data_IF_216488702142
#
_entry.id   IF_216488702142
#
_cell.length_a   1.000
_cell.length_b   1.000
_cell.length_c   1.000
_cell.angle_alpha   90.00
_cell.angle_beta   90.00
_cell.angle_gamma   90.00
#
_symmetry.space_group_name_H-M   'P 1'
#
loop_
_entity.id
_entity.type
_entity.pdbx_description
1 polymer ?
#
# COMPACT_ATOMS: atom_id res chain seq x y z
N UNK A 1 -6.52 34.35 8.21
CA UNK A 1 -6.64 34.32 6.92
C UNK A 1 -5.36 35.37 6.71
N UNK A 2 -4.40 34.60 5.64
CA UNK A 2 -3.39 35.04 4.72
C UNK A 2 -3.37 35.15 3.37
N UNK A 3 -3.66 36.53 2.79
CA UNK A 3 -3.98 36.68 1.77
C UNK A 3 -2.14 36.76 1.23
N UNK A 4 -1.49 35.88 0.11
CA UNK A 4 -0.74 36.22 -0.80
C UNK A 4 -1.02 37.50 -1.87
N UNK A 5 -0.24 38.84 -1.91
CA UNK A 5 -0.54 39.46 -2.76
C UNK A 5 0.89 39.24 -3.91
N UNK A 6 0.85 39.41 -5.21
CA UNK A 6 1.81 39.30 -5.84
C UNK A 6 2.54 40.37 -7.08
N UNK A 7 2.84 41.39 -6.37
CA UNK A 7 3.41 42.25 -6.75
C UNK A 7 4.51 42.23 -8.08
N UNK A 8 4.64 42.26 -9.12
CA UNK A 8 5.26 42.16 -10.84
C UNK A 8 5.85 43.74 -10.72
N UNK A 9 6.79 44.17 -10.78
CA UNK A 9 7.52 45.65 -10.75
C UNK A 9 7.50 45.13 -12.37
N UNK A 10 6.75 45.90 -13.25
CA UNK A 10 7.00 46.03 -14.83
C UNK A 10 7.13 47.66 -14.60
N UNK A 11 9.26 47.40 -14.38
CA UNK A 11 10.19 48.97 -15.21
C UNK A 11 11.26 48.49 -15.25
N UNK A 12 11.57 47.71 -16.33
CA UNK A 12 13.23 47.50 -17.31
C UNK A 12 12.81 47.06 -18.44
N UNK A 13 12.29 47.77 -19.19
CA UNK A 13 12.10 47.99 -20.84
C UNK A 13 12.73 49.39 -20.92
N UNK A 14 14.33 49.62 -21.44
CA UNK A 14 15.32 50.42 -22.01
C UNK A 14 16.44 51.16 -21.89
N UNK A 15 17.26 50.06 -22.70
CA UNK A 15 18.34 51.04 -23.39
C UNK A 15 18.94 50.02 -24.43
N UNK A 16 19.04 50.69 -26.34
CA UNK A 16 19.61 49.59 -26.54
C UNK A 16 21.20 50.31 -27.27
N UNK A 17 21.98 49.35 -27.62
CA UNK A 17 23.63 49.69 -27.79
C UNK A 17 24.21 48.51 -28.29
N UNK A 18 24.63 48.64 -29.62
CA UNK A 18 25.41 48.07 -30.36
C UNK A 18 26.29 47.22 -30.24
N UNK A 19 26.66 46.21 -31.07
CA UNK A 19 27.89 45.83 -31.27
C UNK A 19 27.77 43.44 -31.74
N UNK A 20 28.42 43.58 -33.21
CA UNK A 20 28.48 42.26 -33.68
C UNK A 20 29.85 41.93 -33.17
N UNK A 21 30.32 40.79 -32.48
CA UNK A 21 31.61 40.34 -32.84
C UNK A 21 31.39 38.90 -32.36
N UNK A 22 31.97 38.54 -34.34
CA UNK A 22 32.21 36.89 -33.78
C UNK A 22 33.47 36.25 -32.72
N UNK A 23 33.38 35.35 -32.02
CA UNK A 23 34.12 34.51 -31.52
C UNK A 23 34.00 33.36 -30.89
N UNK A 24 34.94 32.61 -31.67
CA UNK A 24 34.62 31.81 -31.27
C UNK A 24 35.48 30.96 -30.06
N UNK A 25 34.64 30.58 -29.27
CA UNK A 25 34.97 29.91 -28.15
C UNK A 25 34.25 28.95 -27.25
N UNK A 26 35.18 27.72 -26.81
CA UNK A 26 34.75 26.11 -26.68
C UNK A 26 34.04 25.90 -25.45
N UNK A 27 32.96 25.39 -26.00
CA UNK A 27 32.17 25.44 -24.95
C UNK A 27 32.65 23.84 -23.93
N UNK A 28 32.71 24.28 -23.11
CA UNK A 28 33.45 23.45 -21.86
C UNK A 28 31.72 22.65 -21.13
N UNK A 29 31.80 21.48 -21.01
CA UNK A 29 30.83 20.99 -21.41
C UNK A 29 30.37 20.90 -19.84
N UNK A 30 28.96 21.50 -19.40
CA UNK A 30 28.17 22.04 -17.59
C UNK A 30 28.67 21.12 -16.76
N UNK A 31 28.70 20.67 -15.73
CA UNK A 31 28.22 19.47 -14.84
C UNK A 31 27.30 18.99 -14.86
N UNK A 32 26.11 19.26 -15.19
CA UNK A 32 25.12 18.41 -15.00
C UNK A 32 25.02 16.78 -15.73
N UNK A 33 25.53 17.11 -17.22
CA UNK A 33 25.40 15.74 -18.11
C UNK A 33 26.66 14.84 -17.51
N UNK A 34 27.29 15.46 -16.74
CA UNK A 34 28.75 14.48 -16.26
C UNK A 34 27.80 13.37 -15.47
N UNK A 35 27.02 14.29 -13.85
CA UNK A 35 25.84 13.76 -13.53
C UNK A 35 25.09 12.45 -13.61
N UNK A 36 24.51 13.19 -14.45
CA UNK A 36 23.09 11.93 -15.66
C UNK A 36 24.19 10.95 -15.90
N UNK A 37 25.17 10.57 -16.50
CA UNK A 37 25.66 9.84 -17.36
C UNK A 37 26.52 8.94 -15.86
N UNK A 38 26.51 9.55 -14.84
CA UNK A 38 27.41 8.43 -14.11
C UNK A 38 25.93 7.90 -12.69
N UNK A 39 25.21 8.72 -13.17
CA UNK A 39 24.14 7.82 -12.50
C UNK A 39 23.45 6.65 -13.43
N UNK A 40 23.37 7.01 -14.42
CA UNK A 40 22.72 5.87 -15.42
C UNK A 40 23.79 4.79 -15.53
N UNK A 41 25.28 5.11 -15.25
CA UNK A 41 26.57 4.08 -15.27
C UNK A 41 26.23 3.14 -13.83
N UNK A 42 26.01 4.25 -12.69
CA UNK A 42 25.61 3.29 -11.09
C UNK A 42 24.15 2.40 -11.14
N UNK A 43 23.59 2.67 -11.94
CA UNK A 43 22.04 1.85 -12.03
C UNK A 43 22.45 0.52 -12.56
N UNK A 44 23.16 0.33 -13.42
CA UNK A 44 23.19 -0.95 -14.53
C UNK A 44 24.34 -1.89 -13.77
N UNK A 45 24.63 -1.53 -12.51
CA UNK A 45 25.54 -2.76 -11.54
C UNK A 45 24.59 -2.63 -10.22
N UNK A 46 23.82 -2.46 -10.18
CA UNK A 46 22.86 -2.09 -8.68
C UNK A 46 23.01 -4.00 -8.25
N UNK A 47 23.19 -4.22 -7.17
CA UNK A 47 22.74 -5.70 -6.61
C UNK A 47 21.23 -5.45 -5.95
N UNK A 48 20.37 -6.22 -6.73
CA UNK A 48 18.93 -6.44 -5.82
C UNK A 48 19.06 -6.80 -4.75
N UNK A 49 18.07 -6.00 -3.74
CA UNK A 49 18.02 -6.27 -2.72
C UNK A 49 17.17 -7.52 -2.35
N UNK A 50 18.07 -8.27 -1.13
CA UNK A 50 17.16 -9.66 -0.80
C UNK A 50 16.17 -9.37 -0.12
N UNK A 51 14.53 -10.15 -0.54
CA UNK A 51 13.92 -10.21 0.20
C UNK A 51 14.01 -11.09 1.29
N UNK A 52 13.21 -10.39 2.51
CA UNK A 52 13.04 -11.01 3.74
C UNK A 52 11.85 -11.42 4.53
N UNK A 53 11.68 -11.86 4.80
CA UNK A 53 10.52 -12.37 5.82
C UNK A 53 10.49 -11.95 7.64
N UNK A 54 9.55 -11.25 7.84
CA UNK A 54 9.23 -10.88 8.92
C UNK A 54 8.18 -11.70 10.05
N UNK A 55 8.95 -11.89 11.48
CA UNK A 55 7.39 -12.47 11.99
C UNK A 55 6.78 -11.49 12.48
N UNK A 56 5.50 -11.19 12.83
CA UNK A 56 5.11 -10.60 13.95
C UNK A 56 5.50 -10.36 15.10
N UNK A 57 5.52 -10.85 15.97
CA UNK A 57 6.29 -11.51 16.89
C UNK A 57 7.48 -10.76 17.34
N UNK A 58 8.52 -10.64 16.24
CA UNK A 58 9.79 -9.77 15.96
C UNK A 58 9.14 -8.29 15.93
N UNK A 59 8.03 -7.69 14.87
CA UNK A 59 7.71 -6.73 14.43
C UNK A 59 7.26 -5.73 15.58
N UNK A 60 6.53 -6.70 16.61
CA UNK A 60 5.41 -5.88 17.60
C UNK A 60 6.81 -5.63 18.88
N UNK A 61 7.59 -6.95 19.01
CA UNK A 61 8.70 -6.29 20.12
C UNK A 61 9.50 -5.03 19.88
N UNK A 62 9.55 -4.49 18.57
CA UNK A 62 9.72 -3.23 17.86
C UNK A 62 8.91 -1.94 18.58
N UNK A 63 8.09 -2.17 19.14
CA UNK A 63 6.91 -1.08 19.23
C UNK A 63 7.17 -0.32 20.70
N UNK A 64 7.17 0.99 20.54
CA UNK A 64 7.36 1.98 21.55
C UNK A 64 6.14 1.78 22.93
N UNK A 65 6.38 1.98 23.85
CA UNK A 65 5.17 1.81 25.11
C UNK A 65 3.70 2.31 24.93
N UNK A 66 3.95 3.46 24.09
CA UNK A 66 2.88 3.98 23.80
C UNK A 66 2.95 4.31 22.13
N UNK A 67 1.66 4.55 21.49
CA UNK A 67 2.04 4.80 20.08
C UNK A 67 0.34 6.14 20.27
N UNK A 68 1.03 6.85 19.56
CA UNK A 68 -0.72 8.52 18.64
C UNK A 68 -1.03 7.45 17.45
N UNK A 69 -2.47 7.74 17.52
CA UNK A 69 -2.86 7.68 15.91
C UNK A 69 -4.00 8.97 15.82
N UNK A 70 -4.11 9.15 14.61
CA UNK A 70 -5.50 9.99 13.73
C UNK A 70 -6.09 9.29 13.18
N UNK A 71 -7.33 9.71 12.74
CA UNK A 71 -8.29 9.18 12.27
C UNK A 71 -8.06 9.24 10.82
N UNK A 72 -8.24 8.33 9.73
CA UNK A 72 -7.98 8.63 8.29
C UNK A 72 -9.26 7.81 7.40
N UNK A 73 -10.11 9.58 7.28
CA UNK A 73 -11.19 9.79 6.78
C UNK A 73 -11.12 9.11 5.13
N UNK A 74 -11.93 8.00 4.83
CA UNK A 74 -12.01 7.75 3.57
C UNK A 74 -13.49 8.13 2.78
N UNK A 75 -13.75 8.67 1.98
CA UNK A 75 -14.97 9.00 1.04
C UNK A 75 -15.48 8.05 0.15
N UNK A 76 -16.53 7.50 0.86
CA UNK A 76 -16.68 6.33 -0.53
C UNK A 76 -17.73 7.47 -1.90
N UNK A 77 -16.86 7.09 -2.89
CA UNK A 77 -17.71 8.06 -3.50
C UNK A 77 -18.76 7.07 -4.36
N UNK A 78 -20.09 7.55 -4.44
CA UNK A 78 -21.34 6.84 -4.50
C UNK A 78 -21.55 6.70 -6.34
N UNK A 79 -20.47 7.15 -7.30
CA UNK A 79 -20.86 7.39 -8.68
C UNK A 79 -19.31 6.39 -9.52
N UNK A 80 -19.78 5.63 -10.35
CA UNK A 80 -19.43 5.57 -11.68
C UNK A 80 -20.33 6.45 -12.21
N UNK A 81 -19.98 6.85 -13.01
CA UNK A 81 -21.14 7.01 -14.00
C UNK A 81 -21.74 8.95 -13.05
N UNK A 82 -21.65 9.74 -13.70
CA UNK A 82 -21.89 10.90 -13.74
C UNK A 82 -23.19 11.13 -14.38
N UNK A 83 -23.52 10.01 -15.26
CA UNK A 83 -24.50 10.59 -16.53
C UNK A 83 -26.15 9.78 -15.40
N UNK A 84 -25.97 8.81 -14.76
CA UNK A 84 -27.48 8.74 -14.12
C UNK A 84 -27.74 9.27 -12.68
N UNK A 85 -26.94 9.52 -11.84
CA UNK A 85 -27.31 10.27 -10.57
C UNK A 85 -27.90 11.89 -10.30
N UNK A 86 -28.72 12.28 -11.29
CA UNK A 86 -29.38 13.25 -11.43
C UNK A 86 -30.76 13.24 -10.67
N UNK A 87 -30.94 11.72 -10.48
CA UNK A 87 -32.12 11.07 -9.46
C UNK A 87 -32.30 10.73 -8.52
N UNK A 88 -31.25 10.44 -7.48
CA UNK A 88 -30.86 10.27 -6.23
C UNK A 88 -30.27 10.87 -5.50
N UNK A 89 -30.53 12.20 -4.85
CA UNK A 89 -29.99 13.64 -4.44
C UNK A 89 -30.03 13.04 -2.97
N UNK A 90 -30.13 12.14 -1.97
CA UNK A 90 -30.50 11.65 -0.99
C UNK A 90 -29.87 10.30 -0.22
N UNK A 91 -28.90 10.01 -0.81
CA UNK A 91 -28.21 9.19 0.14
C UNK A 91 -26.87 9.59 0.80
N UNK A 92 -26.57 9.66 2.03
CA UNK A 92 -25.68 10.05 2.31
C UNK A 92 -24.46 9.64 1.86
N UNK A 93 -23.55 10.48 2.05
CA UNK A 93 -22.01 10.21 1.70
C UNK A 93 -21.76 8.91 2.51
N UNK A 94 -21.36 7.68 2.24
CA UNK A 94 -20.75 6.99 2.83
C UNK A 94 -18.78 7.36 3.35
N UNK A 95 -18.86 6.99 4.46
CA UNK A 95 -16.95 7.28 5.18
C UNK A 95 -16.64 6.55 5.68
N UNK A 96 -16.28 6.19 5.31
CA UNK A 96 -14.58 4.46 6.09
C UNK A 96 -13.67 5.49 7.00
N UNK A 97 -13.33 4.85 8.41
CA UNK A 97 -12.66 5.75 8.93
C UNK A 97 -11.81 4.46 9.48
N UNK A 98 -10.29 4.47 9.04
CA UNK A 98 -9.32 3.46 9.51
C UNK A 98 -8.38 4.54 10.37
N UNK A 99 -8.14 4.14 11.94
CA UNK A 99 -6.89 4.89 12.33
C UNK A 99 -5.51 4.23 12.42
N UNK A 100 -5.14 5.20 12.29
CA UNK A 100 -4.02 4.72 11.57
C UNK A 100 -2.35 5.80 12.35
N UNK A 101 -1.58 5.21 12.61
CA UNK A 101 -0.33 5.83 13.68
C UNK A 101 0.45 7.11 13.16
N UNK A 102 0.51 8.41 13.63
CA UNK A 102 0.90 9.34 12.94
C UNK A 102 2.27 9.22 12.94
N UNK A 103 2.35 9.86 11.97
CA UNK A 103 4.13 10.43 11.13
C UNK A 103 4.74 10.73 12.66
N UNK A 104 4.34 11.45 13.03
CA UNK A 104 5.35 12.51 13.95
C UNK A 104 5.51 11.58 15.08
N UNK A 105 4.88 10.33 15.62
CA UNK A 105 4.84 9.34 16.47
C UNK A 105 6.14 8.43 16.12
N UNK A 106 5.90 8.24 14.96
CA UNK A 106 7.05 7.26 14.06
C UNK A 106 8.71 7.90 14.46
N UNK A 107 8.10 8.92 13.73
CA UNK A 107 9.34 10.07 13.68
C UNK A 107 10.38 10.04 15.21
N UNK A 108 9.51 10.24 16.71
CA UNK A 108 9.56 10.34 17.87
C UNK A 108 10.36 9.08 18.73
N UNK A 109 10.17 8.12 17.74
CA UNK A 109 10.53 6.84 18.03
C UNK A 109 11.97 6.19 17.97
N UNK A 110 12.23 6.85 16.44
CA UNK A 110 13.42 7.12 15.88
C UNK A 110 14.39 7.61 16.39
N UNK A 111 13.86 9.06 16.55
CA UNK A 111 14.84 9.87 17.91
C UNK A 111 15.32 9.45 19.28
N UNK A 112 14.78 8.88 19.54
CA UNK A 112 14.82 7.85 20.97
C UNK A 112 15.49 6.77 20.44
N UNK A 113 15.27 5.89 19.66
CA UNK A 113 16.43 4.94 19.44
C UNK A 113 17.87 5.85 19.28
N UNK A 114 18.12 6.69 18.69
CA UNK A 114 19.26 7.63 18.78
C UNK A 114 20.18 7.80 19.76
N UNK A 115 19.61 8.42 20.87
CA UNK A 115 20.00 8.59 22.01
C UNK A 115 20.26 7.76 22.72
N UNK A 116 19.44 6.12 22.84
CA UNK A 116 19.81 5.19 23.17
C UNK A 116 21.06 4.81 23.12
N UNK A 117 21.48 4.42 21.63
CA UNK A 117 22.46 3.84 21.07
C UNK A 117 23.70 4.49 20.84
N UNK A 118 23.84 5.72 21.79
CA UNK A 118 25.09 6.53 21.31
C UNK A 118 26.13 5.90 22.36
N UNK A 119 25.77 4.90 23.42
CA UNK A 119 26.63 4.28 24.58
C UNK A 119 26.81 2.19 24.28
N UNK A 120 26.21 1.83 23.64
CA UNK A 120 26.14 0.44 22.77
C UNK A 120 26.37 0.27 21.56
N UNK A 121 27.32 -0.86 21.51
CA UNK A 121 28.10 -1.37 20.28
C UNK A 121 26.45 -2.02 19.33
N UNK A 122 27.26 -1.53 18.10
CA UNK A 122 26.07 -1.81 17.20
C UNK A 122 25.45 -2.88 16.96
N UNK A 123 24.82 -3.81 17.47
CA UNK A 123 24.26 -5.06 17.46
C UNK A 123 22.60 -5.15 18.08
N UNK A 124 21.76 -4.11 17.61
CA UNK A 124 20.60 -4.42 18.18
C UNK A 124 19.20 -3.84 16.78
N UNK A 125 19.51 -3.30 16.08
CA UNK A 125 18.71 -2.94 14.82
C UNK A 125 19.11 -4.26 14.18
N UNK A 126 18.27 -4.90 14.16
CA UNK A 126 18.61 -6.58 13.40
C UNK A 126 17.80 -6.46 11.32
N UNK A 127 17.94 -5.02 11.24
CA UNK A 127 17.75 -4.86 10.26
C UNK A 127 18.19 -4.10 8.87
N UNK A 128 19.62 -3.57 9.49
CA UNK A 128 21.02 -2.91 8.56
C UNK A 128 21.16 -1.93 8.60
N UNK A 129 19.81 -0.83 8.72
CA UNK A 129 19.36 0.58 8.37
C UNK A 129 20.42 1.24 9.68
N UNK A 130 20.92 2.59 9.62
CA UNK A 130 21.39 3.06 10.66
C UNK A 130 20.09 3.87 10.97
N UNK A 131 20.12 3.93 12.56
CA UNK A 131 18.99 5.31 12.67
C UNK A 131 18.96 6.60 11.98
N UNK A 132 19.93 7.11 11.80
CA UNK A 132 20.16 8.20 11.18
C UNK A 132 20.02 8.21 10.07
N UNK A 133 19.78 7.69 8.74
CA UNK A 133 19.52 7.27 7.09
C UNK A 133 18.30 7.38 7.50
N UNK A 134 17.39 6.56 8.67
CA UNK A 134 15.80 6.45 8.70
C UNK A 134 15.25 7.93 8.95
N UNK A 135 16.01 8.88 9.86
CA UNK A 135 15.69 10.01 10.05
C UNK A 135 15.68 11.23 9.21
N UNK A 136 16.66 10.64 8.34
CA UNK A 136 17.06 11.40 6.70
C UNK A 136 15.76 11.22 5.93
N UNK A 137 14.95 9.81 5.70
CA UNK A 137 14.22 9.82 5.29
C UNK A 137 12.58 10.21 5.40
N UNK A 138 13.13 10.29 6.88
CA UNK A 138 11.68 10.99 7.25
C UNK A 138 11.45 12.43 6.92
N UNK A 139 12.83 13.22 6.88
CA UNK A 139 12.75 14.58 6.86
C UNK A 139 13.11 14.66 5.49
N UNK A 140 13.54 14.29 4.44
CA UNK A 140 13.33 14.50 2.91
C UNK A 140 12.34 15.41 2.43
N UNK A 141 12.38 16.04 1.53
CA UNK A 141 11.37 16.53 1.06
C UNK A 141 10.72 15.98 -0.17
N UNK A 142 11.50 14.81 -0.81
CA UNK A 142 10.87 13.90 -1.70
C UNK A 142 10.99 12.49 -0.69
N UNK A 143 9.32 12.43 -1.39
CA UNK A 143 9.49 10.78 0.10
C UNK A 143 9.88 9.73 -1.25
N UNK A 144 10.61 9.92 -1.79
CA UNK A 144 11.38 8.65 -3.05
C UNK A 144 12.71 9.34 -2.98
N UNK A 145 13.43 7.96 -2.79
CA UNK A 145 14.93 8.16 -2.91
C UNK A 145 15.29 6.69 -3.40
N UNK A 146 15.50 6.37 -4.53
CA UNK A 146 15.40 5.31 -5.66
C UNK A 146 16.61 4.35 -5.00
N UNK A 147 16.05 3.23 -4.89
CA UNK A 147 17.40 2.07 -4.22
C UNK A 147 17.38 2.20 -2.66
N UNK A 148 17.15 2.65 -2.08
CA UNK A 148 16.96 3.25 -0.68
C UNK A 148 16.18 3.40 0.38
N UNK A 149 15.31 4.15 -0.17
CA UNK A 149 14.03 4.91 -0.18
C UNK A 149 12.75 4.87 -0.97
N UNK A 150 12.12 3.90 -1.08
CA UNK A 150 10.67 3.68 -2.11
C UNK A 150 9.57 4.26 -1.55
N UNK A 151 9.85 5.34 -0.53
CA UNK A 151 8.78 5.80 0.13
C UNK A 151 8.08 4.90 1.45
N UNK A 152 6.68 5.19 1.36
CA UNK A 152 6.20 4.38 2.56
C UNK A 152 5.63 4.66 3.98
N UNK A 153 6.15 5.92 4.58
CA UNK A 153 5.55 6.45 5.94
C UNK A 153 4.79 7.21 5.70
N UNK A 154 4.69 7.63 4.72
CA UNK A 154 3.05 8.53 4.50
C UNK A 154 1.84 7.99 3.17
N UNK A 155 0.91 7.72 3.30
CA UNK A 155 0.02 7.21 3.09
C UNK A 155 -0.45 8.24 1.31
N UNK A 156 -0.56 7.11 0.64
CA UNK A 156 -0.42 8.30 -0.15
C UNK A 156 -2.15 8.06 -1.05
N UNK A 157 -2.70 8.75 -1.98
CA UNK A 157 -3.88 9.13 -2.25
C UNK A 157 -4.52 7.84 -3.03
N UNK A 158 -3.67 7.48 -4.05
CA UNK A 158 -4.55 6.03 -4.55
C UNK A 158 -4.68 5.20 -4.02
N UNK A 159 -3.96 5.20 -2.48
CA UNK A 159 -4.53 3.59 -1.79
C UNK A 159 -5.97 3.85 -0.94
N UNK A 160 -5.96 4.99 -1.43
CA UNK A 160 -7.92 5.25 -0.67
C UNK A 160 -8.43 5.20 -1.28
N UNK A 161 -8.70 5.71 -3.09
CA UNK A 161 -8.76 5.27 -4.27
C UNK A 161 -9.07 3.86 -4.24
N UNK A 162 -8.12 3.05 -4.19
CA UNK A 162 -8.38 1.70 -3.94
C UNK A 162 -9.09 1.10 -3.07
N UNK A 163 -9.11 1.08 -1.95
CA UNK A 163 -10.05 1.16 -0.53
C UNK A 163 -12.05 1.40 -1.14
N UNK A 164 -11.92 2.70 -1.84
CA UNK A 164 -13.31 3.00 -2.83
C UNK A 164 -13.79 2.02 -3.76
N UNK A 165 -12.54 1.24 -4.40
CA UNK A 165 -12.90 0.36 -5.11
C UNK A 165 -13.35 -1.40 -4.44
N UNK A 166 -12.59 -1.49 -4.16
CA UNK A 166 -12.47 -2.72 -2.67
C UNK A 166 -14.18 -2.94 -2.10
N UNK A 167 -14.54 -1.43 -1.22
CA UNK A 167 -15.31 -1.40 -1.04
C UNK A 167 -17.25 -1.59 -2.04
N UNK A 168 -17.04 -1.29 -3.43
CA UNK A 168 -17.77 -1.21 -4.18
C UNK A 168 -17.86 -2.96 -4.35
N UNK A 169 -16.44 -3.04 -5.29
CA UNK A 169 -16.59 -4.67 -5.76
C UNK A 169 -17.29 -5.58 -4.29
N UNK A 170 -16.72 -5.22 -3.41
CA UNK A 170 -16.89 -6.40 -1.79
C UNK A 170 -18.50 -6.21 -1.66
N UNK A 171 -18.55 -4.95 -1.43
CA UNK A 171 -19.99 -4.26 -0.83
C UNK A 171 -20.34 -4.13 0.62
N UNK A 172 -21.66 -4.59 0.88
CA UNK A 172 -21.47 -5.55 2.29
C UNK A 172 -20.82 -7.25 2.54
N UNK A 173 -20.65 -7.64 1.63
CA UNK A 173 -19.68 -9.03 1.44
C UNK A 173 -18.47 -8.83 1.57
N UNK A 174 -17.82 -7.95 1.62
CA UNK A 174 -16.29 -8.27 1.99
C UNK A 174 -15.75 -9.67 2.84
N UNK A 175 -16.14 -9.96 4.40
CA UNK A 175 -16.32 -11.11 5.07
C UNK A 175 -16.39 -12.36 3.98
N UNK A 176 -17.47 -12.39 3.65
CA UNK A 176 -18.05 -13.81 2.90
C UNK A 176 -17.14 -13.75 1.78
N UNK A 177 -16.60 -12.70 0.76
CA UNK A 177 -16.18 -13.64 -0.44
C UNK A 177 -14.71 -13.06 0.27
N UNK A 178 -14.34 -12.75 0.15
CA UNK A 178 -12.48 -13.02 1.72
C UNK A 178 -12.25 -14.04 2.36
N UNK A 179 -12.87 -14.58 3.19
CA UNK A 179 -12.86 -15.44 4.15
C UNK A 179 -12.17 -17.02 3.60
N UNK A 180 -10.80 -16.88 4.17
CA UNK A 180 -10.24 -18.17 3.31
C UNK A 180 -9.55 -18.21 2.05
N UNK A 181 -9.18 -16.33 2.06
CA UNK A 181 -8.35 -16.33 0.98
C UNK A 181 -7.03 -15.63 0.58
N UNK A 182 -6.08 -15.78 0.02
CA UNK A 182 -5.36 -15.48 -0.18
C UNK A 182 -5.01 -13.75 -0.64
N UNK A 183 -4.57 -13.12 0.13
CA UNK A 183 -4.33 -12.06 -0.43
C UNK A 183 -2.89 -10.96 -0.19
N UNK A 184 -2.54 -10.18 -1.19
CA UNK A 184 -1.04 -9.84 -1.11
C UNK A 184 -1.38 -8.27 -1.58
N UNK A 185 -0.63 -7.14 -0.81
CA UNK A 185 0.02 -5.73 -1.23
C UNK A 185 1.54 -5.95 -1.43
N UNK A 186 1.17 -5.11 -2.55
CA UNK A 186 2.48 -5.09 -2.86
C UNK A 186 2.91 -3.75 -2.46
N UNK A 187 3.99 -2.85 -2.13
CA UNK A 187 4.54 -1.79 -1.72
C UNK A 187 3.24 -1.20 -0.88
N UNK A 188 3.31 -1.67 -0.09
CA UNK A 188 2.03 -1.77 1.16
C UNK A 188 2.38 -0.49 1.99
N UNK A 189 3.15 0.31 2.26
CA UNK A 189 3.50 1.54 2.98
C UNK A 189 3.07 1.20 4.52
N UNK A 190 2.22 2.37 4.49
CA UNK A 190 0.92 2.28 5.75
C UNK A 190 -0.43 1.29 5.82
N UNK A 191 -0.20 0.30 4.51
CA UNK A 191 -1.15 -0.94 4.30
C UNK A 191 -2.82 -0.23 4.33
N UNK A 192 -3.29 0.98 4.00
CA UNK A 192 -4.59 1.16 4.24
C UNK A 192 -5.66 0.59 3.28
N UNK A 193 -5.18 -0.02 2.13
CA UNK A 193 -6.43 -1.35 1.45
C UNK A 193 -6.06 -2.45 2.39
N UNK A 194 -4.87 -3.30 2.50
CA UNK A 194 -5.15 -4.11 4.27
C UNK A 194 -5.55 -3.99 5.07
N UNK A 195 -5.96 -2.71 6.07
CA UNK A 195 -6.48 -2.37 6.93
C UNK A 195 -8.07 -2.69 6.64
N UNK A 196 -8.42 -2.28 5.43
CA UNK A 196 -10.02 -1.74 5.13
C UNK A 196 -9.78 -3.72 5.04
N UNK A 197 -9.82 -4.40 4.17
CA UNK A 197 -10.00 -6.07 4.73
C UNK A 197 -9.78 -6.48 6.31
N UNK A 198 -8.79 -6.11 6.69
CA UNK A 198 -8.90 -6.45 7.88
C UNK A 198 -9.91 -6.08 9.09
N UNK A 199 -10.21 -4.53 9.10
CA UNK A 199 -11.47 -4.09 9.81
C UNK A 199 -12.73 -5.07 9.57
N UNK A 200 -13.43 -5.38 8.28
CA UNK A 200 -13.82 -5.67 7.87
C UNK A 200 -14.39 -7.63 8.55
N UNK A 201 -13.29 -7.87 8.75
CA UNK A 201 -12.94 -9.48 9.20
C UNK A 201 -12.78 -9.51 10.51
N UNK A 202 -12.33 -8.45 11.44
CA UNK A 202 -12.20 -8.71 12.80
C UNK A 202 -13.59 -7.93 13.08
N UNK A 203 -14.78 -7.56 12.34
CA UNK A 203 -15.72 -7.28 13.09
C UNK A 203 -16.79 -8.26 12.71
N UNK A 204 -16.34 -9.13 12.08
CA UNK A 204 -16.95 -10.88 12.15
C UNK A 204 -17.17 -11.99 13.22
N UNK A 205 -17.43 -12.92 13.54
CA UNK A 205 -17.68 -13.74 14.61
C UNK A 205 -16.24 -14.49 14.56
N UNK A 206 -15.33 -15.12 15.30
CA UNK A 206 -14.34 -15.93 15.33
C UNK A 206 -14.71 -17.02 14.47
N UNK A 207 -13.94 -17.64 13.74
CA UNK A 207 -14.29 -18.72 12.61
C UNK A 207 -15.00 -20.10 14.06
N UNK A 208 -16.01 -20.33 14.06
CA UNK A 208 -16.29 -21.71 15.07
C UNK A 208 -15.19 -23.04 14.00
N UNK A 209 -14.79 -23.59 14.90
CA UNK A 209 -13.75 -24.67 14.87
C UNK A 209 -14.22 -25.92 13.95
N UNK A 210 -14.80 -25.61 12.98
CA UNK A 210 -15.17 -26.80 12.01
C UNK A 210 -13.40 -26.71 10.89
N UNK A 211 -13.27 -28.44 10.95
CA UNK A 211 -12.19 -28.51 10.33
C UNK A 211 -12.03 -27.90 8.91
N UNK A 212 -13.27 -27.23 8.09
CA UNK A 212 -13.70 -27.56 6.87
C UNK A 212 -13.20 -25.88 6.75
N UNK A 213 -12.64 -25.08 7.87
CA UNK A 213 -12.51 -23.67 7.62
C UNK A 213 -11.04 -23.44 7.52
N UNK A 214 -10.75 -22.75 5.78
CA UNK A 214 -9.14 -22.82 5.37
C UNK A 214 -8.93 -21.31 6.18
N UNK A 215 -7.87 -21.28 6.19
CA UNK A 215 -7.08 -20.20 7.15
C UNK A 215 -6.85 -18.79 5.94
N UNK A 216 -7.29 -17.65 6.42
CA UNK A 216 -7.04 -16.26 5.72
C UNK A 216 -5.66 -16.08 5.79
N UNK A 217 -4.47 -16.00 4.58
CA UNK A 217 -3.37 -15.33 4.28
C UNK A 217 -3.32 -13.85 4.10
N UNK A 218 -2.91 -12.84 4.24
CA UNK A 218 -2.77 -11.78 4.25
C UNK A 218 -0.71 -11.37 4.72
N UNK A 219 -0.63 -11.21 3.05
CA UNK A 219 0.72 -10.36 3.14
C UNK A 219 1.13 -9.36 2.53
N UNK A 220 1.52 -8.77 2.93
CA UNK A 220 2.07 -7.34 3.16
C UNK A 220 3.59 -7.61 3.28
N UNK A 221 3.83 -6.54 1.68
CA UNK A 221 5.26 -6.81 1.06
C UNK A 221 5.84 -5.09 0.82
N UNK A 222 6.67 -4.71 1.56
CA UNK A 222 7.55 -3.49 0.69
C UNK A 222 8.98 -3.14 0.65
N UNK A 223 9.39 -2.12 0.10
CA UNK A 223 10.67 -2.22 -0.17
C UNK A 223 11.68 -2.73 1.07
N UNK A 224 10.84 -1.37 1.93
CA UNK A 224 11.57 -1.20 3.65
C UNK A 224 10.90 -1.52 4.17
N UNK A 225 11.98 -2.30 5.22
CA UNK A 225 12.04 -3.06 6.76
C UNK A 225 11.69 -1.94 7.94
N UNK A 226 11.97 -1.20 7.59
CA UNK A 226 11.41 0.03 8.67
C UNK A 226 10.16 0.51 8.26
N UNK A 227 9.51 0.97 7.26
CA UNK A 227 7.75 1.17 6.93
C UNK A 227 7.76 0.25 7.52
N UNK A 228 7.68 -1.32 7.24
CA UNK A 228 6.81 -2.45 8.36
C UNK A 228 6.50 -2.17 9.09
N UNK A 229 8.15 -1.65 10.15
CA UNK A 229 8.12 -1.93 11.49
C UNK A 229 7.43 -0.42 12.22
N UNK A 230 7.48 0.83 10.87
CA UNK A 230 7.13 1.82 12.04
C UNK A 230 5.41 1.89 11.93
N UNK A 231 4.69 1.85 10.40
CA UNK A 231 3.81 2.25 10.26
C UNK A 231 3.08 0.78 9.81
N UNK A 232 3.42 0.06 8.99
CA UNK A 232 2.35 -1.40 8.13
C UNK A 232 2.04 -1.77 9.38
N UNK A 233 2.91 -2.22 10.74
CA UNK A 233 2.75 -3.48 11.98
C UNK A 233 1.82 -2.65 12.70
N UNK A 234 2.39 -1.46 13.34
CA UNK A 234 1.57 -0.56 14.44
C UNK A 234 0.27 -0.24 13.96
N UNK A 235 -0.11 0.08 12.28
CA UNK A 235 -1.61 0.22 11.91
C UNK A 235 -1.91 -0.76 11.53
N UNK A 236 -2.00 -2.05 11.27
CA UNK A 236 -2.40 -3.67 11.13
C UNK A 236 -3.17 -3.98 13.06
N UNK A 237 -2.02 -3.91 14.21
CA UNK A 237 -2.50 -3.76 15.72
C UNK A 237 -3.88 -2.92 15.52
N UNK A 238 -3.87 -1.27 14.78
CA UNK A 238 -4.65 -0.26 15.51
C UNK A 238 -6.20 -1.04 14.67
N UNK A 239 -5.88 -1.46 13.60
CA UNK A 239 -6.85 -1.64 12.64
C UNK A 239 -7.90 -3.48 13.66
N UNK A 240 -6.91 -3.81 14.40
CA UNK A 240 -7.74 -4.98 15.18
C UNK A 240 -8.34 -3.99 16.55
N UNK A 241 -7.37 -3.24 16.99
CA UNK A 241 -7.44 -2.84 17.84
C UNK A 241 -9.34 -1.69 18.36
N UNK A 242 -9.51 -1.03 17.01
CA UNK A 242 -10.65 -0.44 17.01
C UNK A 242 -11.70 -1.45 16.30
N UNK A 243 -11.18 -2.41 16.00
CA UNK A 243 -12.63 -3.26 15.74
C UNK A 243 -13.27 -4.27 17.41
N UNK A 244 -14.53 -4.92 16.87
CA UNK A 244 -15.08 -5.71 17.70
C UNK A 244 -14.66 -7.24 18.24
N UNK A 245 -13.34 -7.22 17.56
CA UNK A 245 -12.51 -8.32 17.41
C UNK A 245 -11.83 -8.03 18.49
N UNK A 246 -11.44 -7.06 19.70
CA UNK A 246 -10.72 -6.35 20.50
C UNK A 246 -11.59 -6.03 21.98
N UNK A 247 -13.22 -6.03 21.60
CA UNK A 247 -13.60 -6.18 22.54
C UNK A 247 -13.33 -6.64 23.75
N UNK A 248 -13.38 -8.11 24.40
CA UNK A 248 -12.76 -8.97 25.42
C UNK A 248 -11.91 -8.57 25.84
N UNK A 249 -10.96 -7.77 25.18
CA UNK A 249 -9.52 -7.41 25.94
C UNK A 249 -9.88 -5.88 26.37
N UNK A 250 -10.56 -5.05 25.91
CA UNK A 250 -11.19 -3.77 26.43
C UNK A 250 -11.23 -3.73 27.62
N UNK A 251 -12.92 -4.78 27.42
CA UNK A 251 -13.95 -4.81 28.92
C UNK A 251 -12.69 -5.18 30.12
N UNK A 252 -11.84 -6.15 29.98
CA UNK A 252 -11.09 -6.67 30.89
C UNK A 252 -10.28 -5.92 31.38
N UNK A 253 -9.70 -4.56 30.75
CA UNK A 253 -9.08 -4.07 30.81
C UNK A 253 -9.23 -2.56 31.15
N UNK A 254 -10.71 -2.02 31.33
CA UNK A 254 -11.52 -1.69 31.81
C UNK A 254 -11.54 -1.53 33.37
N UNK A 255 -11.95 -2.78 33.52
CA UNK A 255 -12.48 -3.48 34.83
C UNK A 255 -11.01 -3.65 35.59
N UNK A 256 -9.87 -3.59 35.01
CA UNK A 256 -8.64 -3.62 36.04
C UNK A 256 -8.23 -2.61 36.54
N UNK A 257 -8.63 -1.31 35.98
CA UNK A 257 -8.51 -0.25 36.16
C UNK A 257 -7.78 0.42 37.44
N UNK A 258 -7.10 0.36 37.71
CA UNK A 258 -7.05 1.07 39.39
C UNK A 258 -6.22 2.68 38.81
N UNK A 259 -6.57 3.39 39.70
CA UNK A 259 -5.97 5.04 39.40
C UNK A 259 -4.47 4.85 38.68
N UNK A 260 -3.55 3.90 38.89
CA UNK A 260 -2.46 4.26 38.53
C UNK A 260 -2.39 3.28 36.96
N UNK A 261 -3.46 2.85 36.47
CA UNK A 261 -3.51 1.78 35.80
C UNK A 261 -3.68 2.38 33.82
N UNK A 262 -2.60 2.25 33.25
CA UNK A 262 -2.56 2.34 31.41
C UNK A 262 -4.13 2.44 31.26
N UNK A 263 -4.77 3.65 30.51
CA UNK A 263 -6.14 3.91 30.29
C UNK A 263 -6.13 3.86 28.74
N UNK A 264 -6.65 2.67 28.40
CA UNK A 264 -7.10 2.37 26.82
C UNK A 264 -8.12 3.17 26.19
N UNK A 265 -7.94 3.74 25.18
CA UNK A 265 -8.68 4.75 24.73
C UNK A 265 -10.36 3.80 24.09
N UNK A 266 -11.22 4.32 23.41
CA UNK A 266 -12.68 3.79 23.44
C UNK A 266 -12.01 3.53 21.91
N UNK A 267 -12.24 2.46 21.01
CA UNK A 267 -12.64 1.78 20.11
C UNK A 267 -13.27 2.18 18.97
N UNK A 268 -12.80 3.55 18.73
CA UNK A 268 -13.47 4.67 17.42
C UNK A 268 -12.62 4.92 16.68
N UNK A 269 -12.36 4.63 15.67
CA UNK A 269 -11.38 4.93 14.70
C UNK A 269 -11.39 6.35 14.11
N UNK A 270 -12.78 6.88 14.18
CA UNK A 270 -13.00 8.15 13.81
C UNK A 270 -12.49 9.53 14.46
N UNK A 271 -11.54 8.97 15.90
CA UNK A 271 -11.42 9.60 17.11
C UNK A 271 -9.73 10.09 17.10
N UNK A 272 -8.95 10.54 17.54
CA UNK A 272 -7.50 10.63 17.11
C UNK A 272 -7.21 10.16 19.35
N UNK A 273 -6.18 9.80 19.23
CA UNK A 273 -6.01 8.79 20.64
C UNK A 273 -4.79 8.56 20.75
N UNK A 274 -4.41 7.92 21.76
CA UNK A 274 -2.96 7.32 22.02
C UNK A 274 -3.54 5.70 22.54
N UNK A 275 -2.92 4.87 22.46
CA UNK A 275 -2.64 3.46 22.69
C UNK A 275 -1.65 2.98 23.14
N UNK A 276 -1.63 2.88 24.53
CA UNK A 276 -0.61 2.37 25.23
C UNK A 276 -0.34 0.50 25.07
N UNK A 277 1.02 0.11 24.78
CA UNK A 277 1.46 -0.97 24.04
C UNK A 277 1.91 -2.21 24.85
N UNK A 278 1.15 -2.75 25.61
CA UNK A 278 1.38 -3.54 26.81
C UNK A 278 2.01 -5.02 26.10
N UNK A 279 2.22 -5.95 26.94
CA UNK A 279 2.11 -7.73 26.81
C UNK A 279 1.45 -7.81 26.52
N UNK A 280 0.28 -7.78 27.43
CA UNK A 280 -1.70 -8.58 27.46
C UNK A 280 -2.04 -8.00 25.74
N UNK A 281 -1.72 -6.56 25.51
CA UNK A 281 -2.43 -6.21 24.26
C UNK A 281 -1.89 -6.90 23.02
N UNK A 282 -0.33 -7.07 23.32
CA UNK A 282 -0.01 -8.22 22.21
C UNK A 282 -0.42 -9.47 22.34
N UNK A 283 -0.44 -10.09 23.31
CA UNK A 283 -0.88 -11.48 23.47
C UNK A 283 -2.47 -11.37 23.04
N UNK A 284 -3.23 -10.37 23.31
CA UNK A 284 -4.57 -10.64 23.04
C UNK A 284 -5.17 -10.37 21.49
N UNK A 285 -3.64 -9.43 20.91
CA UNK A 285 -3.87 -9.41 19.12
C UNK A 285 -3.96 -10.96 18.73
N UNK A 286 -2.39 -11.22 19.15
CA UNK A 286 -1.98 -12.63 18.51
C UNK A 286 -3.16 -14.18 18.59
N UNK A 287 -3.81 -13.97 20.27
CA UNK A 287 -4.99 -14.94 20.05
C UNK A 287 -5.99 -14.20 19.21
N UNK A 288 -6.36 -12.96 18.88
CA UNK A 288 -7.18 -12.72 18.21
C UNK A 288 -7.27 -13.18 16.46
N UNK A 289 -5.77 -13.12 16.24
CA UNK A 289 -5.12 -13.59 14.61
C UNK A 289 -5.84 -14.74 14.78
N UNK A 290 -5.34 -16.02 15.60
CA UNK A 290 -5.85 -17.28 15.60
C UNK A 290 -7.08 -17.51 15.86
N UNK A 291 -7.85 -16.85 16.40
CA UNK A 291 -9.07 -17.04 16.67
C UNK A 291 -10.22 -16.46 14.90
N UNK A 292 -9.61 -16.15 14.68
CA UNK A 292 -10.02 -15.44 13.18
C UNK A 292 -9.39 -16.06 12.15
N UNK A 293 -8.65 -16.72 12.17
CA UNK A 293 -7.97 -17.89 11.24
C UNK A 293 -6.93 -17.06 10.60
N UNK A 294 -6.47 -15.86 11.38
CA UNK A 294 -5.65 -14.88 9.85
C UNK A 294 -4.28 -14.96 9.82
N UNK A 295 -3.32 -15.33 9.08
CA UNK A 295 -2.06 -15.40 9.11
C UNK A 295 -1.48 -13.92 8.56
N UNK A 296 -0.95 -13.83 8.95
CA UNK A 296 0.05 -12.36 8.90
C UNK A 296 1.37 -12.87 8.15
N UNK A 297 1.62 -12.09 6.93
CA UNK A 297 3.21 -12.54 6.89
C UNK A 297 3.50 -11.19 6.00
N UNK A 298 5.03 -10.16 6.58
CA UNK A 298 5.12 -9.57 6.39
C UNK A 298 6.93 -9.43 5.68
N UNK A 299 6.90 -9.02 4.33
CA UNK A 299 7.93 -9.36 3.80
C UNK A 299 8.88 -7.89 2.96
N UNK A 300 10.01 -8.02 3.47
CA UNK A 300 10.85 -6.40 2.97
C UNK A 300 11.62 -6.20 2.03
N UNK A 301 12.14 -5.75 0.96
CA UNK A 301 13.42 -6.14 0.16
C UNK A 301 12.32 -6.02 -1.29
N UNK A 302 13.47 -5.87 -2.32
CA UNK A 302 12.71 -5.78 -3.93
C UNK A 302 12.13 -6.62 -4.92
N UNK A 303 11.00 -6.31 -5.35
CA UNK A 303 10.45 -7.39 -5.92
C UNK A 303 11.23 -8.19 -6.72
N UNK A 304 12.15 -7.76 -7.18
CA UNK A 304 12.92 -8.94 -7.99
C UNK A 304 13.31 -10.35 -7.67
N UNK A 305 13.49 -9.94 -6.24
CA UNK A 305 14.03 -11.08 -5.52
C UNK A 305 12.93 -11.98 -4.80
N UNK A 306 12.16 -11.20 -4.74
CA UNK A 306 10.44 -12.04 -3.75
C UNK A 306 9.92 -13.07 -4.76
N UNK A 307 9.86 -13.63 -2.97
CA UNK A 307 9.54 -15.51 -3.74
C UNK A 307 8.12 -15.34 -2.57
N UNK A 308 7.38 -16.01 -3.89
CA UNK A 308 6.14 -15.91 -3.77
C UNK A 308 5.53 -17.50 -4.37
N UNK A 309 6.60 -18.27 -3.73
CA UNK A 309 5.93 -20.01 -4.15
C UNK A 309 4.70 -20.20 -3.55
N UNK A 310 4.38 -21.34 -3.83
CA UNK A 310 2.82 -21.86 -3.59
C UNK A 310 1.49 -21.23 -4.48
N UNK A 311 0.73 -21.38 -3.84
CA UNK A 311 -0.52 -21.19 -3.92
C UNK A 311 -0.62 -19.89 -4.66
N UNK A 312 -1.72 -19.66 -5.53
CA UNK A 312 -1.93 -18.14 -6.35
C UNK A 312 -2.80 -17.54 -5.38
N UNK A 313 -2.58 -16.49 -5.53
CA UNK A 313 -3.10 -15.26 -4.43
C UNK A 313 -4.46 -15.13 -5.36
N UNK A 314 -6.03 -15.15 -4.12
CA UNK A 314 -6.73 -14.43 -4.92
C UNK A 314 -7.37 -12.84 -5.00
N UNK A 315 -6.44 -12.49 -4.10
CA UNK A 315 -6.44 -10.72 -4.55
C UNK A 315 -5.00 -10.32 -4.30
N UNK A 316 -4.43 -9.21 -5.21
CA UNK A 316 -3.74 -8.81 -5.55
C UNK A 316 -3.42 -7.38 -5.49
N UNK A 317 -2.78 -6.63 -4.51
CA UNK A 317 -3.28 -5.07 -4.58
C UNK A 317 -1.94 -4.21 -4.38
N UNK A 318 -2.21 -3.15 -5.14
CA UNK A 318 -0.98 -2.10 -5.57
C UNK A 318 -1.59 -1.02 -5.13
N UNK A 319 -0.55 -0.05 -4.72
CA UNK A 319 -1.09 1.69 -4.78
C UNK A 319 0.44 2.67 -5.10
N UNK A 320 0.11 3.16 -6.00
CA UNK A 320 1.57 4.14 -6.42
C UNK A 320 2.75 3.49 -6.42
N UNK A 321 2.81 2.22 -7.61
CA UNK A 321 3.75 1.45 -7.64
C UNK A 321 4.52 1.37 -8.99
N UNK A 322 3.73 2.42 -9.57
CA UNK A 322 4.31 2.10 -11.17
C UNK A 322 5.17 4.00 -11.56
N UNK A 323 5.17 4.20 -10.83
CA UNK A 323 6.19 5.56 -11.21
C UNK A 323 7.33 5.60 -11.70
N UNK A 324 8.10 4.24 -11.43
CA UNK A 324 9.74 4.07 -11.73
C UNK A 324 9.48 3.26 -13.12
N UNK A 325 9.75 3.77 -14.83
CA UNK A 325 9.69 2.84 -15.57
C UNK A 325 10.61 1.39 -15.80
N UNK A 326 11.55 1.39 -15.01
CA UNK A 326 12.84 0.84 -14.89
C UNK A 326 12.58 -0.48 -13.33
N UNK A 327 11.60 -0.74 -12.66
CA UNK A 327 10.51 -1.28 -11.63
C UNK A 327 9.92 -2.06 -12.56
N UNK A 328 9.23 -1.63 -13.60
CA UNK A 328 8.36 -2.04 -13.96
C UNK A 328 8.27 -3.68 -14.68
N UNK A 329 9.40 -4.05 -14.99
CA UNK A 329 9.62 -5.57 -15.29
C UNK A 329 9.79 -6.60 -14.11
N UNK A 330 10.17 -6.24 -13.12
CA UNK A 330 10.02 -6.43 -11.86
C UNK A 330 8.91 -6.98 -10.95
N UNK A 331 8.13 -5.72 -11.09
CA UNK A 331 6.69 -5.57 -10.57
C UNK A 331 5.49 -6.43 -11.50
N UNK A 332 5.65 -6.69 -12.95
CA UNK A 332 4.49 -7.04 -13.63
C UNK A 332 5.28 -8.75 -13.40
N UNK A 333 6.48 -8.73 -13.48
CA UNK A 333 6.69 -10.67 -12.90
C UNK A 333 5.55 -11.00 -11.72
N UNK A 334 6.36 -9.97 -10.65
CA UNK A 334 5.81 -10.39 -9.81
C UNK A 334 4.15 -10.22 -9.59
N UNK A 335 3.63 -9.20 -10.37
CA UNK A 335 1.83 -9.10 -10.30
C UNK A 335 1.55 -10.62 -11.04
N UNK A 336 2.37 -11.13 -11.87
CA UNK A 336 1.79 -12.03 -12.58
C UNK A 336 1.79 -13.83 -11.70
N UNK A 337 3.28 -13.51 -11.43
CA UNK A 337 3.55 -14.63 -10.25
C UNK A 337 2.57 -14.93 -9.02
N UNK A 338 2.24 -13.86 -8.93
CA UNK A 338 1.18 -13.88 -7.18
C UNK A 338 -0.24 -14.37 -8.16
N UNK A 339 -0.33 -13.88 -9.01
CA UNK A 339 -2.01 -14.15 -9.91
C UNK A 339 -2.11 -15.75 -10.22
N UNK A 340 -1.14 -16.20 -10.93
CA UNK A 340 -0.51 -17.20 -11.49
C UNK A 340 -0.01 -18.86 -10.37
N UNK A 341 0.78 -18.09 -9.97
CA UNK A 341 1.19 -19.37 -8.81
C UNK A 341 2.11 -20.17 -9.79
N UNK A 342 2.79 -21.06 -9.10
CA UNK A 342 3.99 -22.25 -9.56
C UNK A 342 3.18 -23.11 -10.65
N UNK A 343 2.30 -23.67 -10.23
CA UNK A 343 1.15 -24.27 -10.70
C UNK A 343 0.64 -23.59 -11.84
N UNK A 344 0.92 -23.88 -12.76
CA UNK A 344 0.38 -23.12 -14.50
C UNK A 344 -0.75 -24.00 -14.39
N UNK A 345 -1.55 -23.27 -15.33
CA UNK A 345 -3.18 -24.08 -16.00
C UNK A 345 -3.76 -24.80 -15.50
N UNK A 346 -3.69 -25.91 -14.85
CA UNK A 346 -4.16 -27.12 -13.41
C UNK A 346 -4.97 -26.62 -13.11
N UNK A 347 -3.93 -25.81 -11.82
CA UNK A 347 -5.03 -25.13 -10.60
C UNK A 347 -5.94 -24.07 -11.35
N UNK A 348 -5.80 -23.16 -12.27
CA UNK A 348 -6.63 -21.88 -12.27
C UNK A 348 -8.18 -22.32 -13.35
N UNK A 349 -7.83 -24.01 -13.31
CA UNK A 349 -9.26 -24.56 -14.21
C UNK A 349 -9.83 -25.18 -12.88
N UNK A 350 -9.38 -26.02 -12.13
CA UNK A 350 -10.34 -26.10 -10.32
C UNK A 350 -10.59 -24.78 -10.48
N UNK A 351 -9.87 -23.65 -9.87
CA UNK A 351 -10.86 -22.65 -8.95
C UNK A 351 -11.95 -22.31 -9.68
N UNK A 352 -11.75 -22.29 -11.36
CA UNK A 352 -13.39 -21.81 -12.45
C UNK A 352 -14.77 -22.87 -12.05
N UNK A 353 -14.76 -23.89 -10.95
CA UNK A 353 -15.16 -24.80 -10.83
C UNK A 353 -16.43 -24.06 -9.28
N UNK A 354 -15.70 -23.57 -8.60
CA UNK A 354 -16.53 -22.55 -7.09
C UNK A 354 -16.99 -21.71 -7.49
N UNK A 355 -17.45 -21.10 -8.71
CA UNK A 355 -18.02 -19.54 -8.99
C UNK A 355 -19.52 -20.08 -9.75
N UNK A 356 -19.87 -20.85 -9.28
CA UNK A 356 -21.44 -21.33 -9.66
C UNK A 356 -22.22 -21.12 -8.33
N UNK A 357 -22.76 -19.86 -8.27
CA UNK A 357 -23.52 -19.18 -8.07
C UNK A 357 -24.94 -19.55 -8.67
N UNK A 358 -26.01 -20.17 -8.66
CA UNK A 358 -26.86 -21.19 -9.20
C UNK A 358 -27.29 -19.46 -11.12
N UNK A 359 -27.19 -20.31 -12.51
CA UNK A 359 -27.80 -19.38 -12.95
C UNK A 359 -29.37 -18.98 -12.97
N UNK A 360 -30.02 -18.47 -12.95
CA UNK A 360 -31.54 -18.09 -13.05
C UNK A 360 -31.26 -18.01 -14.99
N UNK A 361 -32.51 -19.20 -15.36
CA UNK A 361 -32.47 -19.24 -16.49
C UNK A 361 -33.52 -17.93 -17.11
N UNK A 362 -32.72 -17.58 -17.72
CA UNK A 362 -33.02 -16.63 -19.27
C UNK A 362 -32.30 -16.29 -20.03
N UNK A 363 -33.20 -16.92 -21.07
CA UNK A 363 -32.61 -17.31 -22.64
C UNK A 363 -32.35 -15.73 -23.39
N UNK A 364 -31.26 -15.66 -24.24
CA UNK A 364 -30.66 -14.94 -24.69
C UNK A 364 -28.93 -14.63 -24.68
N UNK A 365 -28.65 -15.22 -26.14
CA UNK A 365 -26.92 -15.62 -26.07
C UNK A 365 -26.44 -13.99 -25.54
N UNK A 366 -24.98 -14.17 -24.94
CA UNK A 366 -23.86 -13.06 -25.16
C UNK A 366 -23.08 -13.96 -23.98
N UNK A 367 -22.08 -13.92 -24.73
CA UNK A 367 -20.81 -14.21 -24.24
C UNK A 367 -20.13 -14.09 -23.18
N UNK A 368 -20.46 -15.07 -22.03
CA UNK A 368 -20.29 -14.78 -20.56
C UNK A 368 -18.92 -14.53 -19.92
N UNK A 369 -18.48 -13.18 -19.92
CA UNK A 369 -17.57 -12.87 -19.17
C UNK A 369 -17.16 -14.03 -18.13
N UNK A 370 -16.19 -14.73 -18.38
CA UNK A 370 -15.65 -16.19 -17.25
C UNK A 370 -15.05 -14.79 -15.94
N UNK A 371 -15.47 -14.99 -14.78
CA UNK A 371 -14.55 -14.23 -14.07
C UNK A 371 -13.49 -14.83 -13.60
N UNK A 372 -12.26 -13.73 -14.01
CA UNK A 372 -10.49 -14.36 -13.62
C UNK A 372 -10.68 -14.99 -12.22
N UNK A 373 -10.32 -15.56 -12.11
CA UNK A 373 -9.74 -16.89 -11.04
C UNK A 373 -8.98 -15.63 -9.57
N UNK A 374 -8.63 -14.34 -9.96
CA UNK A 374 -8.09 -13.69 -9.55
C UNK A 374 -8.59 -12.13 -9.97
N UNK A 375 -8.67 -11.25 -8.28
CA UNK A 375 -8.39 -10.30 -8.59
C UNK A 375 -7.14 -9.02 -8.24
N UNK A 376 -6.80 -9.00 -9.11
CA UNK A 376 -5.38 -8.11 -9.72
C UNK A 376 -5.90 -6.48 -9.75
N UNK A 377 -5.60 -5.53 -8.78
CA UNK A 377 -5.83 -4.04 -8.86
C UNK A 377 -4.70 -3.18 -8.51
N UNK A 378 -4.62 -2.23 -9.27
CA UNK A 378 -3.13 -1.64 -9.91
C UNK A 378 -3.88 -0.04 -9.46
N UNK A 379 -3.32 0.82 -8.60
CA UNK A 379 -3.94 2.24 -8.57
C UNK A 379 -3.42 3.03 -8.22
N UNK A 380 -2.73 4.23 -9.48
CA UNK A 380 -1.56 4.85 -9.94
C UNK A 380 -2.48 6.43 -10.29
N UNK A 381 -1.31 7.56 -9.62
CA UNK A 381 -1.37 8.80 -10.63
C UNK A 381 -1.32 8.30 -12.06
N UNK A 382 -1.93 8.90 -13.08
CA UNK A 382 -1.77 9.04 -14.15
C UNK A 382 -0.51 8.89 -15.02
N UNK A 383 0.27 10.09 -14.50
CA UNK A 383 1.62 10.43 -14.72
C UNK A 383 2.30 10.96 -13.59
N UNK A 384 3.65 10.39 -13.82
CA UNK A 384 4.42 10.91 -12.55
C UNK A 384 5.98 12.00 -12.94
N UNK A 385 5.50 13.11 -12.59
CA UNK A 385 6.14 14.15 -13.13
C UNK A 385 7.57 13.93 -12.28
N UNK A 386 8.68 13.57 -13.15
CA UNK A 386 10.15 13.83 -12.52
C UNK A 386 10.78 12.62 -12.81
N UNK A 387 9.96 11.19 -12.86
CA UNK A 387 10.24 10.07 -12.74
C UNK A 387 10.22 8.87 -13.93
N UNK A 388 9.61 10.25 -14.69
CA UNK A 388 8.78 9.53 -15.79
C UNK A 388 8.13 8.03 -16.03
N UNK A 389 7.62 7.77 -15.05
CA UNK A 389 6.76 6.78 -14.98
C UNK A 389 5.02 6.97 -14.62
N UNK A 390 4.24 6.13 -15.63
CA UNK A 390 2.67 6.05 -15.25
C UNK A 390 1.70 5.57 -16.06
N UNK A 391 0.30 5.45 -16.47
CA UNK A 391 -0.07 4.39 -16.66
C UNK A 391 0.08 3.98 -17.83
N UNK A 392 0.39 4.84 -18.65
CA UNK A 392 0.74 4.46 -20.15
C UNK A 392 2.22 3.46 -19.96
N UNK A 393 2.82 3.91 -19.07
CA UNK A 393 4.46 2.89 -19.89
C UNK A 393 3.86 1.41 -19.20
N UNK A 394 3.09 1.36 -17.56
CA UNK A 394 2.45 0.09 -17.28
C UNK A 394 1.65 -0.23 -18.15
N UNK A 395 0.39 -0.03 -19.07
CA UNK A 395 -0.51 -0.35 -19.94
C UNK A 395 0.62 -1.09 -21.37
N UNK A 396 1.24 -0.28 -21.78
CA UNK A 396 2.31 -0.98 -22.69
C UNK A 396 3.24 -1.83 -22.11
N UNK A 397 3.67 -2.00 -20.69
CA UNK A 397 4.71 -3.13 -20.72
C UNK A 397 3.54 -4.40 -20.41
N UNK A 398 2.48 -4.45 -20.51
CA UNK A 398 1.72 -5.46 -19.84
C UNK A 398 0.87 -5.92 -20.96
N UNK A 399 0.23 -4.91 -21.78
CA UNK A 399 -0.40 -5.37 -22.99
C UNK A 399 0.64 -5.53 -24.46
N UNK A 400 1.63 -4.58 -24.32
CA UNK A 400 2.49 -4.66 -25.44
C UNK A 400 3.08 -6.03 -26.17
N UNK A 401 3.02 -5.53 -27.68
CA UNK A 401 3.57 -6.68 -28.10
C UNK A 401 4.88 -6.86 -28.05
N UNK A 402 5.69 -7.92 -26.90
CA UNK A 402 6.89 -7.63 -26.89
C UNK A 402 7.71 -8.22 -28.00
N UNK A 403 9.12 -7.54 -27.86
CA UNK A 403 9.77 -8.00 -29.48
C UNK A 403 10.27 -9.68 -29.57
N UNK A 404 9.74 -10.01 -28.82
CA UNK A 404 9.93 -11.96 -28.61
C UNK A 404 9.15 -12.42 -27.85
N UNK A 405 7.74 -11.98 -27.54
CA UNK A 405 7.00 -12.99 -26.72
C UNK A 405 5.08 -11.98 -27.19
N UNK A 406 4.14 -13.28 -26.83
CA UNK A 406 2.56 -12.59 -27.35
C UNK A 406 2.19 -12.00 -26.06
N UNK A 407 1.61 -11.28 -25.99
CA UNK A 407 0.61 -10.29 -24.62
C UNK A 407 0.80 -11.32 -23.57
N UNK A 408 1.30 -11.08 -22.51
CA UNK A 408 1.25 -10.93 -20.63
C UNK A 408 -0.04 -11.35 -20.14
N UNK A 409 -0.93 -9.82 -20.62
CA UNK A 409 -1.72 -9.51 -19.96
C UNK A 409 -2.77 -8.91 -21.02
N UNK A 410 -3.97 -8.48 -20.19
CA UNK A 410 -4.90 -7.11 -20.34
C UNK A 410 -4.98 -6.30 -19.11
N UNK A 411 -5.49 -5.11 -19.24
CA UNK A 411 -5.62 -4.10 -18.38
C UNK A 411 -7.05 -2.99 -18.81
N UNK A 412 -7.75 -2.88 -18.18
CA UNK A 412 -9.12 -2.36 -17.84
C UNK A 412 -9.12 -0.98 -16.60
N UNK A 413 -9.26 -0.15 -17.11
CA UNK A 413 -9.45 0.75 -16.04
C UNK A 413 -10.65 0.45 -15.28
N UNK A 414 -10.58 0.35 -13.96
CA UNK A 414 -11.89 0.41 -13.39
C UNK A 414 -12.37 1.25 -12.32
N UNK A 415 -11.70 2.05 -12.23
CA UNK A 415 -12.07 3.61 -11.94
C UNK A 415 -11.15 5.11 -12.28
N UNK A 416 -11.66 5.70 -12.22
CA UNK A 416 -11.26 7.12 -12.54
C UNK A 416 -11.48 8.04 -11.34
N UNK A 417 -10.21 9.05 -11.04
CA UNK A 417 -10.68 10.35 -10.46
C UNK A 417 -10.01 11.20 -11.62
N UNK A 418 -11.13 12.48 -11.86
CA UNK A 418 -10.28 13.66 -12.87
C UNK A 418 -10.23 14.79 -12.12
N UNK A 419 -10.24 14.77 -10.34
CA UNK A 419 -9.80 15.96 -9.89
C UNK A 419 -8.32 16.47 -9.77
N UNK A 420 -7.98 17.29 -10.05
CA UNK A 420 -6.61 17.89 -9.81
C UNK A 420 -5.48 17.18 -10.76
N UNK A 421 -4.87 16.19 -10.08
CA UNK A 421 -3.80 14.94 -10.96
C UNK A 421 -4.55 13.55 -11.08
N UNK A 422 -4.74 13.32 -12.41
CA UNK A 422 -5.52 12.43 -12.73
C UNK A 422 -5.20 11.04 -12.16
N UNK A 423 -5.99 10.17 -11.31
CA UNK A 423 -5.97 8.69 -10.56
C UNK A 423 -6.45 7.93 -10.92
N UNK A 424 -6.26 6.78 -11.21
CA UNK A 424 -6.81 5.53 -12.16
C UNK A 424 -6.53 4.27 -11.14
N UNK A 425 -7.69 3.69 -11.24
CA UNK A 425 -7.51 1.89 -10.50
C UNK A 425 -7.76 1.07 -11.97
N UNK A 426 -6.80 0.20 -11.85
CA UNK A 426 -6.66 -0.67 -13.33
C UNK A 426 -6.89 -2.13 -12.74
N UNK A 427 -7.76 -2.79 -13.13
CA UNK A 427 -7.68 -3.86 -13.21
C UNK A 427 -6.67 -5.08 -14.40
N UNK A 428 -5.61 -5.68 -13.56
CA UNK A 428 -5.12 -6.52 -14.49
C UNK A 428 -5.31 -8.28 -14.90
N UNK A 429 -5.42 -8.62 -16.01
CA UNK A 429 -5.80 -10.04 -16.11
C UNK A 429 -4.68 -10.97 -17.12
N UNK A 430 -4.02 -11.74 -16.44
CA UNK A 430 -2.81 -12.16 -17.38
C UNK A 430 -3.74 -13.55 -18.02
N UNK A 431 -2.83 -13.52 -19.19
CA UNK A 431 -3.07 -14.71 -19.75
C UNK A 431 -2.46 -15.69 -19.24
N UNK A 432 -3.47 -16.62 -19.12
CA UNK A 432 -2.96 -18.19 -19.00
C UNK A 432 -2.09 -19.43 -19.62
#
# INVERSE_FOLDING_TARGET
MFRFDFEIDEDDLSDPGLGVQEGIATLKATPQVTQIAQAESAEKQRVEEPYRAHAVDELLATLPPEISFSPLSIPLASTFDDSEQRLSANRPSQVVNIARRDLFDARFQLISLEDHDSDASPSTSGLGVKPDTALEFIDAPSDLVPGMYEGGLKTWECALDLVGCLHRIFEKETERRLKGKKILELGCGTAVPSLYILSHLFSSEPSQDSEESSDMHIHLQDYNPLVLRLVTMPNVLLAWYMSPASQTFRDSAASASSADSDTFPPADPSTPGTLSITPALKDAFLASLRAHRVRLRLLSGSWATLDLSGAPYDVVLTSETIYRPESLPALIKTLRDACLGEAGLEDAAARMSFSSAEPKQGDGGGGGEENPPHLCLVAAKRVYFGVGGGVSEFVNAVEGPDANADRVGSVQTVWEHTGGVKRIVMQVKWVV
#
